data_IF_589372137801
#
_entry.id   IF_589372137801
#
_cell.length_a   1.000
_cell.length_b   1.000
_cell.length_c   1.000
_cell.angle_alpha   90.00
_cell.angle_beta   90.00
_cell.angle_gamma   90.00
#
_symmetry.space_group_name_H-M   'P 1'
#
loop_
_entity.id
_entity.type
_entity.pdbx_description
1 polymer ?
2 non-polymer ?
3 water ?
#
# COMPACT_ATOMS: atom_id res chain seq x y z
N UNK A 1 7.20 -19.66 -3.17
CA UNK A 1 7.93 -18.39 -3.11
C UNK A 1 8.31 -18.09 -1.67
N UNK A 2 9.45 -17.45 -1.49
CA UNK A 2 9.89 -17.16 -0.14
C UNK A 2 9.18 -15.91 0.36
N UNK A 3 8.79 -15.93 1.64
CA UNK A 3 8.11 -14.81 2.26
C UNK A 3 9.00 -13.61 2.16
N UNK A 4 8.58 -12.65 1.34
CA UNK A 4 9.42 -11.50 1.05
C UNK A 4 9.67 -10.61 2.24
N UNK A 5 10.42 -9.54 2.00
CA UNK A 5 10.57 -8.48 2.97
C UNK A 5 9.22 -7.79 3.17
N UNK A 6 9.04 -7.11 4.29
CA UNK A 6 7.78 -6.43 4.58
C UNK A 6 7.98 -5.05 5.20
N UNK A 7 9.12 -4.43 4.92
CA UNK A 7 9.37 -3.11 5.47
C UNK A 7 8.92 -2.03 4.50
N UNK A 8 8.44 -0.92 5.05
CA UNK A 8 8.20 0.28 4.26
C UNK A 8 9.53 0.84 3.76
N UNK A 9 9.57 1.25 2.50
CA UNK A 9 10.68 2.05 1.99
C UNK A 9 10.34 3.51 2.22
N UNK A 10 11.01 4.15 3.19
CA UNK A 10 10.64 5.52 3.56
C UNK A 10 10.81 6.52 2.42
N UNK A 11 9.85 7.43 2.31
CA UNK A 11 9.89 8.51 1.33
C UNK A 11 9.94 8.02 -0.11
N UNK A 12 9.37 6.84 -0.34
CA UNK A 12 9.16 6.34 -1.70
C UNK A 12 7.66 6.21 -1.94
N UNK A 13 7.19 6.76 -3.06
CA UNK A 13 5.78 6.64 -3.42
C UNK A 13 5.66 5.84 -4.72
N UNK A 14 4.69 4.93 -4.77
CA UNK A 14 4.43 4.19 -6.02
C UNK A 14 3.83 5.10 -7.09
N UNK A 15 4.50 5.17 -8.24
CA UNK A 15 3.99 5.96 -9.35
C UNK A 15 2.79 5.29 -9.99
N UNK A 16 2.58 4.02 -9.68
CA UNK A 16 1.43 3.31 -10.19
C UNK A 16 0.14 3.67 -9.49
N UNK A 17 0.10 3.49 -8.18
CA UNK A 17 -1.13 3.66 -7.39
C UNK A 17 -1.06 4.77 -6.34
N UNK A 18 0.03 5.53 -6.35
CA UNK A 18 0.28 6.58 -5.35
C UNK A 18 0.32 6.08 -3.91
N UNK A 19 0.60 4.79 -3.72
CA UNK A 19 0.60 4.23 -2.39
C UNK A 19 2.01 4.12 -1.84
N UNK A 20 2.14 3.61 -0.61
CA UNK A 20 3.46 3.32 -0.06
C UNK A 20 4.07 2.08 -0.70
N UNK A 21 5.39 1.95 -0.58
CA UNK A 21 6.09 0.81 -1.13
C UNK A 21 6.50 -0.05 0.04
N UNK A 22 5.82 -1.18 0.18
CA UNK A 22 6.01 -2.05 1.33
C UNK A 22 6.48 -3.40 0.83
N UNK A 23 7.60 -3.89 1.34
CA UNK A 23 8.20 -5.08 0.78
C UNK A 23 9.22 -4.70 -0.28
N UNK A 24 9.18 -5.35 -1.44
CA UNK A 24 10.17 -5.07 -2.48
C UNK A 24 9.84 -3.79 -3.24
N UNK A 25 10.86 -2.99 -3.51
CA UNK A 25 10.69 -1.79 -4.30
C UNK A 25 11.18 -2.05 -5.72
N UNK A 26 10.35 -1.72 -6.71
CA UNK A 26 10.75 -1.93 -8.09
C UNK A 26 11.07 -0.59 -8.74
N UNK A 27 12.35 -0.27 -8.80
CA UNK A 27 12.78 1.00 -9.35
C UNK A 27 13.11 0.83 -10.81
N UNK A 28 12.49 1.65 -11.66
CA UNK A 28 12.77 1.58 -13.08
C UNK A 28 14.24 1.91 -13.31
N UNK A 29 14.90 1.14 -14.16
CA UNK A 29 16.31 1.37 -14.48
C UNK A 29 16.49 2.34 -15.66
N UNK A 30 15.40 2.80 -16.24
CA UNK A 30 15.49 3.71 -17.38
C UNK A 30 14.99 5.09 -16.99
N UNK A 31 13.80 5.15 -16.40
CA UNK A 31 13.26 6.41 -15.91
C UNK A 31 14.09 6.90 -14.73
N UNK A 32 14.25 8.22 -14.61
CA UNK A 32 15.11 8.73 -13.53
C UNK A 32 14.52 8.56 -12.14
N UNK A 33 13.19 8.51 -12.02
CA UNK A 33 12.56 8.58 -10.71
C UNK A 33 11.22 7.87 -10.67
N UNK A 34 11.19 6.62 -11.12
CA UNK A 34 9.94 5.88 -11.24
C UNK A 34 10.02 4.59 -10.43
N UNK A 35 9.04 4.38 -9.55
CA UNK A 35 9.04 3.18 -8.70
C UNK A 35 7.65 2.53 -8.70
N UNK A 36 7.61 1.22 -8.52
CA UNK A 36 6.35 0.49 -8.35
C UNK A 36 6.36 -0.30 -7.04
N UNK A 37 5.20 -0.37 -6.38
CA UNK A 37 5.01 -1.31 -5.27
C UNK A 37 4.83 -2.69 -5.87
N UNK A 38 4.99 -3.74 -5.07
CA UNK A 38 4.94 -5.09 -5.64
C UNK A 38 3.55 -5.39 -6.17
N UNK A 39 2.54 -4.69 -5.65
CA UNK A 39 1.18 -4.91 -6.12
C UNK A 39 1.04 -4.42 -7.55
N UNK A 40 1.52 -3.21 -7.81
CA UNK A 40 1.48 -2.66 -9.15
C UNK A 40 2.41 -3.38 -10.12
N UNK A 41 3.61 -3.77 -9.67
CA UNK A 41 4.50 -4.58 -10.51
C UNK A 41 3.79 -5.86 -10.93
N UNK A 42 3.08 -6.47 -9.98
CA UNK A 42 2.35 -7.70 -10.23
C UNK A 42 1.24 -7.52 -11.26
N UNK A 43 0.66 -6.33 -11.29
CA UNK A 43 -0.40 -6.02 -12.22
C UNK A 43 0.14 -5.75 -13.63
N UNK A 44 1.47 -5.76 -13.77
CA UNK A 44 2.10 -5.57 -15.06
C UNK A 44 2.23 -4.13 -15.51
N UNK A 45 2.21 -3.19 -14.57
CA UNK A 45 2.35 -1.78 -14.91
C UNK A 45 3.78 -1.48 -15.35
N UNK A 46 3.92 -0.47 -16.20
CA UNK A 46 5.22 0.02 -16.65
C UNK A 46 6.03 -1.09 -17.32
N UNK A 47 5.35 -1.91 -18.12
CA UNK A 47 5.99 -2.98 -18.87
C UNK A 47 6.71 -2.37 -20.07
N UNK A 48 7.99 -2.71 -20.25
CA UNK A 48 8.77 -2.18 -21.36
C UNK A 48 10.11 -1.59 -20.93
N UNK A 49 10.21 -1.24 -19.65
CA UNK A 49 11.44 -0.79 -19.02
C UNK A 49 11.82 -1.79 -17.96
N UNK A 50 13.09 -2.13 -17.90
CA UNK A 50 13.55 -3.05 -16.87
C UNK A 50 13.60 -2.34 -15.52
N UNK A 51 13.10 -3.02 -14.49
CA UNK A 51 13.18 -2.47 -13.15
C UNK A 51 14.15 -3.26 -12.28
N UNK A 52 14.73 -2.59 -11.29
CA UNK A 52 15.60 -3.24 -10.32
C UNK A 52 14.79 -3.52 -9.06
N UNK A 53 14.91 -4.73 -8.51
CA UNK A 53 14.22 -5.12 -7.28
C UNK A 53 15.07 -4.87 -6.04
N UNK A 54 14.63 -3.95 -5.19
CA UNK A 54 15.28 -3.70 -3.91
C UNK A 54 14.39 -4.24 -2.79
N UNK A 55 14.77 -5.39 -2.21
CA UNK A 55 13.90 -6.01 -1.20
C UNK A 55 13.74 -5.14 0.02
N UNK A 56 14.80 -4.45 0.40
CA UNK A 56 14.84 -3.73 1.66
C UNK A 56 15.41 -2.34 1.47
N UNK A 57 14.98 -1.38 2.30
CA UNK A 57 15.63 -0.07 2.35
C UNK A 57 16.91 -0.08 3.19
N UNK B 1 -8.11 19.45 3.65
CA UNK B 1 -8.15 18.07 3.17
C UNK B 1 -8.21 18.01 1.67
N UNK B 2 -7.37 17.20 1.07
CA UNK B 2 -7.55 16.92 -0.34
C UNK B 2 -8.55 15.78 -0.43
N UNK B 3 -9.47 15.88 -1.38
CA UNK B 3 -10.44 14.81 -1.61
C UNK B 3 -9.67 13.55 -1.92
N UNK B 4 -9.66 12.62 -0.97
CA UNK B 4 -8.91 11.40 -1.12
C UNK B 4 -9.43 10.52 -2.23
N UNK B 5 -8.87 9.32 -2.32
CA UNK B 5 -9.39 8.31 -3.21
C UNK B 5 -10.80 7.91 -2.76
N UNK B 6 -11.56 7.26 -3.63
CA UNK B 6 -12.92 6.86 -3.29
C UNK B 6 -13.29 5.51 -3.88
N UNK B 7 -12.29 4.66 -4.11
CA UNK B 7 -12.57 3.34 -4.65
C UNK B 7 -12.67 2.31 -3.54
N UNK B 8 -13.50 1.31 -3.77
CA UNK B 8 -13.59 0.19 -2.85
C UNK B 8 -12.34 -0.65 -3.00
N UNK B 9 -11.78 -1.09 -1.88
CA UNK B 9 -10.74 -2.11 -1.88
C UNK B 9 -11.39 -3.48 -1.89
N UNK B 10 -11.34 -4.16 -3.04
CA UNK B 10 -12.05 -5.44 -3.14
C UNK B 10 -11.52 -6.47 -2.15
N UNK B 11 -12.45 -7.24 -1.59
CA UNK B 11 -12.13 -8.33 -0.68
C UNK B 11 -11.41 -7.89 0.59
N UNK B 12 -11.67 -6.66 1.01
CA UNK B 12 -11.22 -6.18 2.32
C UNK B 12 -12.43 -5.78 3.15
N UNK B 13 -12.48 -6.27 4.38
CA UNK B 13 -13.53 -5.88 5.31
C UNK B 13 -12.91 -5.16 6.50
N UNK B 14 -13.55 -4.08 6.93
CA UNK B 14 -13.09 -3.34 8.10
C UNK B 14 -13.27 -4.16 9.36
N UNK B 15 -12.18 -4.36 10.09
CA UNK B 15 -12.24 -5.06 11.36
C UNK B 15 -12.92 -4.23 12.43
N UNK B 16 -13.05 -2.94 12.15
CA UNK B 16 -13.71 -2.04 13.07
C UNK B 16 -15.22 -2.18 13.06
N UNK B 17 -15.81 -1.99 11.88
CA UNK B 17 -17.27 -1.96 11.75
C UNK B 17 -17.85 -3.09 10.90
N UNK B 18 -16.98 -3.90 10.30
CA UNK B 18 -17.35 -4.99 9.37
C UNK B 18 -17.95 -4.48 8.06
N UNK B 19 -17.64 -3.25 7.70
CA UNK B 19 -18.13 -2.69 6.46
C UNK B 19 -17.07 -2.73 5.38
N UNK B 20 -17.38 -2.20 4.20
CA UNK B 20 -16.37 -2.13 3.14
C UNK B 20 -15.35 -1.05 3.43
N UNK B 21 -14.19 -1.16 2.79
CA UNK B 21 -13.15 -0.18 2.96
C UNK B 21 -13.14 0.64 1.69
N UNK B 22 -13.59 1.88 1.80
CA UNK B 22 -13.79 2.73 0.62
C UNK B 22 -12.96 3.98 0.77
N UNK B 23 -12.10 4.26 -0.21
CA UNK B 23 -11.13 5.32 -0.05
C UNK B 23 -9.86 4.70 0.51
N UNK B 24 -9.25 5.32 1.51
CA UNK B 24 -7.97 4.84 2.04
C UNK B 24 -8.16 3.60 2.91
N UNK B 25 -7.29 2.62 2.73
CA UNK B 25 -7.28 1.44 3.59
C UNK B 25 -6.16 1.57 4.63
N UNK B 26 -6.50 1.32 5.89
CA UNK B 26 -5.51 1.39 6.95
C UNK B 26 -5.20 -0.01 7.45
N UNK B 27 -4.05 -0.53 7.07
CA UNK B 27 -3.71 -1.91 7.40
C UNK B 27 -2.73 -1.90 8.53
N UNK B 28 -3.03 -2.65 9.59
CA UNK B 28 -2.12 -2.70 10.71
C UNK B 28 -0.77 -3.28 10.26
N UNK B 29 0.30 -2.65 10.70
CA UNK B 29 1.64 -3.10 10.34
C UNK B 29 2.15 -4.14 11.32
N UNK B 30 1.36 -4.45 12.34
CA UNK B 30 1.81 -5.38 13.38
C UNK B 30 1.00 -6.67 13.33
N UNK B 31 -0.33 -6.53 13.33
CA UNK B 31 -1.22 -7.67 13.16
C UNK B 31 -1.08 -8.22 11.75
N UNK B 32 -1.28 -9.53 11.59
CA UNK B 32 -1.09 -10.06 10.24
C UNK B 32 -2.25 -9.75 9.29
N UNK B 33 -3.44 -9.48 9.81
CA UNK B 33 -4.58 -9.32 8.92
C UNK B 33 -5.66 -8.41 9.49
N UNK B 34 -5.27 -7.20 9.86
CA UNK B 34 -6.20 -6.26 10.47
C UNK B 34 -6.27 -4.98 9.62
N UNK B 35 -7.49 -4.54 9.32
CA UNK B 35 -7.68 -3.35 8.50
C UNK B 35 -8.79 -2.46 9.06
N UNK B 36 -8.66 -1.16 8.87
CA UNK B 36 -9.71 -0.21 9.24
C UNK B 36 -10.11 0.63 8.04
N UNK B 37 -11.41 0.90 7.92
CA UNK B 37 -11.90 1.91 6.98
C UNK B 37 -11.54 3.27 7.55
N UNK B 38 -11.60 4.30 6.72
CA UNK B 38 -11.19 5.63 7.17
C UNK B 38 -12.08 6.15 8.29
N UNK B 39 -13.37 5.80 8.30
CA UNK B 39 -14.21 6.34 9.37
C UNK B 39 -13.79 5.68 10.69
N UNK B 40 -13.52 4.38 10.65
CA UNK B 40 -13.09 3.68 11.85
C UNK B 40 -11.74 4.17 12.34
N UNK B 41 -10.81 4.40 11.41
CA UNK B 41 -9.51 4.96 11.76
C UNK B 41 -9.69 6.32 12.40
N UNK B 42 -10.64 7.09 11.87
CA UNK B 42 -10.91 8.43 12.37
C UNK B 42 -11.53 8.45 13.76
N UNK B 43 -12.25 7.39 14.10
CA UNK B 43 -12.85 7.28 15.42
C UNK B 43 -11.81 6.87 16.47
N UNK B 44 -10.60 6.56 16.01
CA UNK B 44 -9.50 6.23 16.89
C UNK B 44 -9.38 4.76 17.27
N UNK B 45 -9.93 3.88 16.43
CA UNK B 45 -9.90 2.45 16.74
C UNK B 45 -8.51 1.89 16.55
N UNK B 46 -8.20 0.84 17.30
CA UNK B 46 -6.94 0.12 17.14
C UNK B 46 -5.74 1.04 17.32
N UNK B 47 -5.83 1.93 18.31
CA UNK B 47 -4.72 2.80 18.66
C UNK B 47 -3.70 1.99 19.46
N UNK B 48 -2.43 2.11 19.09
CA UNK B 48 -1.39 1.32 19.75
C UNK B 48 -0.47 0.62 18.76
N UNK B 49 -1.00 0.32 17.58
CA UNK B 49 -0.24 -0.26 16.47
C UNK B 49 -0.22 0.71 15.31
N UNK B 50 0.93 0.86 14.68
CA UNK B 50 1.01 1.71 13.50
C UNK B 50 0.30 1.05 12.31
N UNK B 51 -0.47 1.84 11.59
CA UNK B 51 -1.12 1.34 10.38
C UNK B 51 -0.50 1.98 9.13
N UNK B 52 -0.45 1.23 8.04
CA UNK B 52 -0.01 1.75 6.74
C UNK B 52 -1.22 2.27 6.00
N UNK B 53 -1.09 3.42 5.33
CA UNK B 53 -2.18 4.00 4.54
C UNK B 53 -2.07 3.65 3.07
N UNK B 54 -3.02 2.87 2.57
CA UNK B 54 -3.07 2.55 1.16
C UNK B 54 -4.26 3.27 0.54
N UNK B 55 -3.99 4.39 -0.17
CA UNK B 55 -5.09 5.18 -0.72
C UNK B 55 -5.89 4.41 -1.75
N UNK B 56 -5.24 3.54 -2.52
CA UNK B 56 -5.92 2.82 -3.58
C UNK B 56 -5.53 1.35 -3.62
N UNK B 57 -6.46 0.48 -4.06
CA UNK B 57 -6.17 -0.95 -4.20
C UNK B 57 -5.17 -1.25 -5.32
X LIG C 1 1.51 0.68 -6.42
X LIG D 1 10.63 3.56 -16.86
X LIG E 1 -14.80 0.56 9.63
X LIG F 1 -2.71 -4.34 15.09
#
# INVERSE_FOLDING_TARGET
RELGSNMVHPNVICDGCNGPVVGTRYKCSVCPDYDLCSVCEGKGLHRGHTKLAFPSP
RELGSNMVHPNVICDGCNGPVVGTRYKCSVCPDYDLCSVCEGKGLHRGHTKLAFPSP
ZN ZN
ZN ZN
ZN ZN
ZN ZN
#
